data_IF_816688869393
#
_entry.id   IF_816688869393
#
_cell.length_a   1.000
_cell.length_b   1.000
_cell.length_c   1.000
_cell.angle_alpha   90.00
_cell.angle_beta   90.00
_cell.angle_gamma   90.00
#
_symmetry.space_group_name_H-M   'P 1'
#
loop_
_entity.id
_entity.type
_entity.pdbx_description
1 polymer ?
#
# COMPACT_ATOMS: atom_id res chain seq x y z
N UNK A 1 2.10 15.50 2.68
CA UNK A 1 1.95 15.33 1.56
C UNK A 1 1.99 13.84 1.10
N UNK A 2 3.38 13.06 0.61
CA UNK A 2 3.34 11.67 0.47
C UNK A 2 2.42 10.91 1.00
N UNK A 3 3.00 10.87 2.27
CA UNK A 3 1.91 9.60 3.16
C UNK A 3 0.81 10.33 3.32
N UNK A 4 -0.06 11.50 3.19
CA UNK A 4 -1.21 11.51 2.78
C UNK A 4 -2.06 10.87 1.86
N UNK A 5 -1.41 11.61 0.16
CA UNK A 5 -1.82 10.88 -0.78
C UNK A 5 -1.75 9.43 -0.73
N UNK A 6 -0.56 8.74 0.00
CA UNK A 6 -0.62 7.05 -0.40
C UNK A 6 -1.72 6.57 0.52
N UNK A 7 -2.03 7.16 1.67
CA UNK A 7 -3.52 6.79 2.39
C UNK A 7 -4.59 6.94 1.71
N UNK A 8 -5.04 7.68 1.18
CA UNK A 8 -5.56 7.99 0.15
C UNK A 8 -6.50 7.24 -1.27
N UNK A 9 -4.98 7.54 -1.65
CA UNK A 9 -5.36 6.09 -2.47
C UNK A 9 -5.67 4.41 -2.44
N UNK A 10 -5.12 3.87 -1.52
CA UNK A 10 -5.17 2.90 -0.59
C UNK A 10 -7.32 2.82 -0.18
N UNK A 11 -7.63 3.73 0.28
CA UNK A 11 -9.01 4.02 0.86
C UNK A 11 -9.65 3.86 -0.50
N UNK A 12 -9.09 4.89 -1.35
CA UNK A 12 -9.90 4.49 -2.67
C UNK A 12 -10.24 3.15 -3.09
N UNK A 13 -9.11 2.52 -3.08
CA UNK A 13 -8.77 0.98 -4.09
C UNK A 13 -10.18 0.10 -3.13
N UNK A 14 -9.65 0.28 -1.81
CA UNK A 14 -10.69 -0.21 -0.76
C UNK A 14 -11.96 -0.13 -0.90
N UNK A 15 -12.46 1.29 -1.41
CA UNK A 15 -13.81 1.61 -1.66
C UNK A 15 -14.27 1.31 -2.84
N UNK A 16 -13.68 0.77 -3.91
CA UNK A 16 -13.84 -0.37 -4.71
C UNK A 16 -14.57 -1.24 -4.68
N UNK A 17 -14.23 -2.00 -3.55
CA UNK A 17 -14.78 -3.03 -3.35
C UNK A 17 -16.26 -2.85 -3.09
N UNK A 18 -16.90 -1.65 -2.43
CA UNK A 18 -18.44 -2.07 -2.39
C UNK A 18 -18.29 -2.54 -0.46
N UNK A 19 -17.70 -3.21 -0.11
CA UNK A 19 -17.91 -3.70 1.43
C UNK A 19 -17.38 -3.21 2.27
N UNK A 20 -19.04 -2.86 3.11
CA UNK A 20 -18.27 -1.73 4.17
C UNK A 20 -18.01 -2.72 5.09
N UNK A 21 -17.51 -3.87 5.52
CA UNK A 21 -16.78 -4.77 6.20
C UNK A 21 -15.40 -4.59 5.81
N UNK A 22 -14.78 -4.74 4.89
CA UNK A 22 -13.78 -4.87 4.59
C UNK A 22 -13.11 -3.02 4.43
N UNK A 23 -14.10 -2.52 4.29
CA UNK A 23 -13.45 -0.30 4.82
C UNK A 23 -13.23 -0.63 6.22
N UNK A 24 -14.21 -1.12 6.99
CA UNK A 24 -13.76 -0.86 8.42
C UNK A 24 -12.81 -1.69 9.17
N UNK A 25 -12.69 -3.08 8.36
CA UNK A 25 -11.19 -3.85 9.03
C UNK A 25 -9.55 -3.21 8.41
N UNK A 26 -9.67 -3.04 7.29
CA UNK A 26 -8.62 -2.31 6.39
C UNK A 26 -8.47 -1.29 7.31
N UNK A 27 -9.61 -0.38 7.52
CA UNK A 27 -9.22 1.07 8.10
C UNK A 27 -8.26 1.18 9.49
N UNK A 28 -8.59 0.40 10.32
CA UNK A 28 -7.53 -0.06 11.59
C UNK A 28 -6.49 -0.72 11.33
N UNK A 29 -6.34 -1.50 10.34
CA UNK A 29 -4.76 -1.80 10.13
C UNK A 29 -4.04 -0.72 9.06
N UNK A 30 -4.49 0.22 8.69
CA UNK A 30 -3.91 1.20 8.29
C UNK A 30 -2.83 2.05 9.21
N UNK A 31 -3.53 1.97 10.38
CA UNK A 31 -3.02 3.02 11.29
C UNK A 31 -1.52 2.21 11.87
N UNK A 32 -1.30 0.60 12.09
CA UNK A 32 -0.13 -0.33 12.12
C UNK A 32 0.72 -0.05 11.15
N UNK A 33 0.22 0.17 9.82
CA UNK A 33 0.68 0.39 8.66
C UNK A 33 1.81 1.69 8.04
N UNK A 34 0.77 2.70 8.71
CA UNK A 34 1.62 4.35 8.70
C UNK A 34 2.49 4.38 10.03
N UNK A 35 2.43 3.64 10.97
CA UNK A 35 3.40 3.58 12.27
C UNK A 35 5.08 3.01 11.44
N UNK A 36 4.97 1.87 10.78
CA UNK A 36 5.85 1.05 9.83
C UNK A 36 6.43 1.82 9.02
N UNK A 37 5.31 2.92 8.28
CA UNK A 37 5.95 3.51 7.21
C UNK A 37 6.86 5.16 7.84
N UNK A 38 6.23 5.19 9.19
CA UNK A 38 7.13 6.26 9.50
C UNK A 38 8.22 6.15 10.13
N UNK A 39 8.65 5.03 10.84
CA UNK A 39 9.89 4.07 10.98
C UNK A 39 10.36 4.03 10.10
N UNK A 40 10.30 3.86 9.02
CA UNK A 40 10.73 3.16 7.60
C UNK A 40 10.93 4.32 6.27
N UNK A 41 10.01 5.84 6.72
CA UNK A 41 10.44 6.32 5.73
C UNK A 41 12.13 7.39 5.59
N UNK A 42 12.58 7.14 6.55
CA UNK A 42 14.36 7.81 6.22
C UNK A 42 14.74 7.31 4.90
N UNK A 43 14.19 6.64 4.48
CA UNK A 43 14.87 6.24 2.83
C UNK A 43 13.72 6.46 1.90
N UNK A 44 14.75 7.55 1.18
CA UNK A 44 14.09 8.66 0.12
C UNK A 44 13.90 7.62 -1.00
N UNK A 45 14.21 6.49 -1.45
CA UNK A 45 14.07 5.63 -2.97
C UNK A 45 12.66 4.44 -2.44
N UNK A 46 12.47 4.36 -1.48
CA UNK A 46 10.88 3.85 -1.57
C UNK A 46 9.91 4.35 -1.63
N UNK A 47 10.10 5.88 -1.39
CA UNK A 47 8.73 6.86 -1.57
C UNK A 47 8.90 6.61 -3.18
N UNK A 48 9.26 6.89 -3.70
CA UNK A 48 9.87 7.36 -5.10
C UNK A 48 9.34 5.39 -5.90
N UNK A 49 9.65 4.61 -5.30
CA UNK A 49 9.44 3.01 -6.12
C UNK A 49 7.50 3.00 -5.65
N UNK A 50 7.77 2.88 -4.50
CA UNK A 50 5.90 2.51 -4.58
C UNK A 50 4.82 4.07 -5.05
N UNK A 51 5.51 5.20 -6.03
CA UNK A 51 4.81 5.91 -6.37
C UNK A 51 4.89 5.02 -7.71
N UNK A 52 5.57 4.20 -8.70
CA UNK A 52 5.64 3.82 -9.34
C UNK A 52 4.67 2.33 -9.45
N UNK A 53 5.12 1.80 -8.42
CA UNK A 53 3.69 0.85 -8.48
C UNK A 53 2.19 1.48 -8.35
N UNK A 54 1.99 2.50 -7.55
CA UNK A 54 0.53 3.04 -7.58
C UNK A 54 0.23 3.43 -9.42
N UNK A 55 1.14 3.87 -9.85
CA UNK A 55 0.79 3.92 -11.25
C UNK A 55 0.66 2.83 -11.93
N UNK A 56 1.34 1.80 -11.58
CA UNK A 56 0.83 0.81 -12.36
C UNK A 56 -0.51 -0.22 -11.99
N UNK A 57 -0.90 0.01 -10.84
CA UNK A 57 -2.03 -0.54 -10.12
C UNK A 57 -3.20 0.35 -10.97
N UNK A 58 -3.07 1.71 -11.11
CA UNK A 58 -4.14 2.71 -11.46
C UNK A 58 -4.32 2.36 -12.98
N UNK A 59 -3.12 2.39 -13.98
CA UNK A 59 -2.88 1.61 -15.10
C UNK A 59 -4.06 0.45 -15.58
N UNK A 60 -4.01 -0.63 -14.95
CA UNK A 60 -4.34 -1.82 -14.59
C UNK A 60 -6.38 -1.07 -14.26
N UNK A 61 -5.90 -0.96 -13.39
CA UNK A 61 -7.64 -0.49 -12.95
C UNK A 61 -8.59 0.28 -13.93
N UNK A 62 -7.84 1.35 -14.83
CA UNK A 62 -8.05 1.81 -15.56
C UNK A 62 -8.66 1.03 -17.01
N UNK A 63 -7.83 0.24 -17.34
CA UNK A 63 -8.04 -0.38 -18.17
C UNK A 63 -9.00 -1.52 -17.63
N UNK A 64 -9.48 -1.59 -16.77
CA UNK A 64 -10.21 -3.09 -16.40
C UNK A 64 -9.46 -4.46 -16.36
N UNK A 65 -8.25 -4.54 -16.16
CA UNK A 65 -7.36 -5.47 -16.15
C UNK A 65 -7.20 -6.27 -14.51
N UNK A 66 -8.45 -7.33 -14.57
CA UNK A 66 -8.58 -7.17 -13.39
C UNK A 66 -7.74 -8.46 -12.32
N UNK A 67 -7.19 -9.16 -13.25
CA UNK A 67 -5.91 -10.24 -13.02
C UNK A 67 -4.82 -9.44 -12.72
N UNK A 68 -4.57 -8.45 -13.43
CA UNK A 68 -3.18 -7.39 -13.07
C UNK A 68 -3.09 -6.70 -12.45
N UNK A 69 -4.29 -6.00 -11.57
CA UNK A 69 -4.47 -5.02 -10.40
C UNK A 69 -4.18 -6.08 -9.36
N UNK A 70 -4.94 -7.01 -9.27
CA UNK A 70 -5.34 -7.71 -8.34
C UNK A 70 -3.52 -8.14 -8.03
N UNK A 71 -2.91 -8.73 -9.11
CA UNK A 71 -1.57 -9.23 -9.03
C UNK A 71 -0.64 -8.18 -8.63
N UNK A 72 -0.72 -6.99 -9.29
CA UNK A 72 0.08 -5.87 -8.65
C UNK A 72 -0.10 -5.45 -6.91
N UNK A 73 -1.65 -5.24 -6.77
CA UNK A 73 -1.57 -4.73 -5.56
C UNK A 73 -1.12 -5.92 -3.99
N UNK A 74 -1.69 -7.07 -4.79
CA UNK A 74 -0.96 -8.09 -3.67
C UNK A 74 0.74 -7.81 -3.68
N UNK A 75 1.65 -7.73 -4.53
CA UNK A 75 2.98 -8.23 -4.85
C UNK A 75 3.53 -6.31 -4.20
N UNK A 76 2.91 -5.46 -4.10
CA UNK A 76 3.07 -4.04 -3.27
C UNK A 76 3.40 -3.85 -2.07
N UNK A 77 2.15 -5.14 -1.62
CA UNK A 77 1.73 -5.52 -0.19
C UNK A 77 2.89 -6.33 0.34
N UNK A 78 3.34 -7.45 -0.34
CA UNK A 78 4.41 -8.30 0.25
C UNK A 78 5.78 -7.78 0.07
N UNK A 79 5.98 -7.20 -0.92
CA UNK A 79 7.15 -5.80 -1.06
C UNK A 79 7.45 -5.23 0.26
N UNK A 80 6.45 -5.07 0.55
CA UNK A 80 6.33 -4.22 2.40
C UNK A 80 6.86 -5.05 3.23
N UNK A 81 6.13 -5.51 3.16
CA UNK A 81 6.36 -6.92 4.28
C UNK A 81 8.16 -7.60 4.44
N UNK A 82 8.09 -7.77 3.13
CA UNK A 82 10.15 -8.10 3.08
C UNK A 82 10.77 -7.18 3.38
N UNK A 83 10.15 -5.75 3.00
CA UNK A 83 11.29 -4.67 3.43
C UNK A 83 11.44 -3.94 4.58
N UNK A 84 10.17 -4.81 5.90
CA UNK A 84 10.27 -4.41 7.22
C UNK A 84 10.99 -5.44 7.73
N UNK A 85 10.66 -6.75 7.34
CA UNK A 85 11.31 -7.63 7.67
C UNK A 85 13.11 -7.80 7.53
N UNK A 86 13.59 -7.29 6.56
CA UNK A 86 14.98 -6.95 6.14
C UNK A 86 15.21 -5.86 7.19
N UNK A 87 14.43 -5.01 7.42
CA UNK A 87 15.20 -3.85 8.07
C UNK A 87 14.57 -3.04 8.96
N UNK A 88 13.69 -4.20 10.00
CA UNK A 88 13.38 -3.96 11.26
C UNK A 88 13.38 -4.48 11.89
N UNK A 89 14.77 -5.10 12.46
CA UNK A 89 15.25 -5.89 13.29
C UNK A 89 14.86 -5.65 15.03
N UNK A 90 13.80 -4.60 15.44
CA UNK A 90 13.62 -4.16 16.80
C UNK A 90 12.41 -5.34 17.27
N UNK A 91 11.95 -5.79 16.81
CA UNK A 91 10.40 -6.43 17.18
C UNK A 91 10.61 -8.22 18.38
N UNK A 92 12.27 -8.13 18.61
CA UNK A 92 12.77 -9.30 19.16
C UNK A 92 12.45 -8.60 20.68
#
# INVERSE_FOLDING_TARGET
>A
EYSDANIAFHQAIIGLSGSHLMGKTIENLFIHVRAIRRMTISQSDRASRSIVDHMRIIEALEKRDTELAETLVRQHSLDLAAHVEKHCNFLD
#
